data_IF_596723592133
#
_entry.id   IF_596723592133
#
_cell.length_a   1.000
_cell.length_b   1.000
_cell.length_c   1.000
_cell.angle_alpha   90.00
_cell.angle_beta   90.00
_cell.angle_gamma   90.00
#
_symmetry.space_group_name_H-M   'P 1'
#
loop_
_entity.id
_entity.type
_entity.pdbx_description
1 polymer ?
#
# COMPACT_ATOMS: atom_id res chain seq x y z
N UNK A 1 -2.61 0.21 24.72
CA UNK A 1 -2.63 -0.08 23.65
C UNK A 1 -3.11 -0.88 22.83
N UNK A 2 -4.43 -0.90 22.17
CA UNK A 2 -4.64 -1.63 21.26
C UNK A 2 -3.93 -1.97 19.92
N UNK A 3 -2.42 -2.28 20.14
CA UNK A 3 -2.03 -3.03 18.77
C UNK A 3 -1.94 -4.76 19.20
N UNK A 4 -2.33 -5.09 18.26
CA UNK A 4 -1.64 -6.56 18.11
C UNK A 4 -0.50 -6.71 16.99
N UNK A 5 0.32 -7.05 17.82
CA UNK A 5 1.62 -6.56 16.83
C UNK A 5 1.56 -7.48 15.65
N UNK A 6 1.07 -8.62 15.64
CA UNK A 6 0.50 -9.32 14.30
C UNK A 6 0.30 -8.92 12.97
N UNK A 7 -0.47 -7.59 13.47
CA UNK A 7 -1.20 -7.42 12.09
C UNK A 7 -0.35 -6.18 11.59
N UNK A 8 0.28 -5.42 12.24
CA UNK A 8 1.21 -4.32 11.56
C UNK A 8 2.91 -4.77 11.72
N UNK A 9 2.86 -6.09 11.87
CA UNK A 9 4.04 -7.01 11.89
C UNK A 9 4.80 -6.90 10.41
N UNK A 10 5.82 -6.60 10.08
CA UNK A 10 7.13 -6.55 8.59
C UNK A 10 6.62 -7.65 7.54
N UNK A 11 5.18 -8.67 7.53
CA UNK A 11 4.96 -9.62 7.56
C UNK A 11 3.56 -10.07 7.04
N UNK A 12 3.02 -9.10 8.07
CA UNK A 12 1.13 -8.93 8.05
C UNK A 12 0.79 -8.33 6.73
N UNK A 13 -0.52 -8.08 6.37
CA UNK A 13 -0.87 -8.02 5.37
C UNK A 13 -1.46 -6.66 5.04
N UNK A 14 -0.90 -5.72 6.65
CA UNK A 14 -1.46 -4.04 6.76
C UNK A 14 0.31 -3.73 7.20
N UNK A 15 1.17 -4.37 6.98
CA UNK A 15 2.46 -4.26 7.38
C UNK A 15 3.04 -3.22 6.54
N UNK A 16 3.04 -3.38 5.22
CA UNK A 16 3.21 -3.22 3.81
C UNK A 16 2.38 -1.44 3.74
N UNK A 17 1.58 -1.41 4.10
CA UNK A 17 1.01 -0.18 3.93
C UNK A 17 1.31 0.84 5.08
N UNK A 18 1.27 0.47 6.39
CA UNK A 18 1.80 0.58 7.60
C UNK A 18 2.97 1.60 6.99
N UNK A 19 4.24 0.34 6.90
CA UNK A 19 5.34 1.13 5.92
C UNK A 19 5.23 2.27 4.79
N UNK A 20 4.56 2.14 3.87
CA UNK A 20 4.00 3.03 3.29
C UNK A 20 3.61 4.37 3.48
N UNK A 21 2.65 4.81 4.66
CA UNK A 21 2.53 5.58 5.69
C UNK A 21 3.36 6.19 6.00
N UNK A 22 4.22 5.54 7.03
CA UNK A 22 5.27 6.35 7.79
C UNK A 22 6.70 6.47 7.35
N UNK A 23 7.18 5.42 6.60
CA UNK A 23 9.08 4.97 5.80
C UNK A 23 8.46 5.00 4.82
N UNK A 24 8.41 6.16 4.37
CA UNK A 24 8.63 6.57 2.60
C UNK A 24 9.76 6.54 1.92
N UNK A 25 9.69 5.78 0.81
CA UNK A 25 10.72 5.53 0.05
C UNK A 25 11.37 3.76 0.59
N UNK A 26 11.23 2.80 1.82
CA UNK A 26 11.69 1.94 1.96
C UNK A 26 10.73 1.00 1.41
N UNK A 27 9.90 0.92 0.29
CA UNK A 27 9.42 -0.16 0.26
C UNK A 27 9.86 -0.57 -1.79
N UNK A 28 10.20 -1.89 -1.84
CA UNK A 28 10.75 -2.28 -3.39
C UNK A 28 9.31 -2.20 -3.88
N UNK A 29 9.62 -1.99 -5.55
CA UNK A 29 8.75 -1.89 -6.18
C UNK A 29 7.93 -3.76 -6.55
N UNK A 30 8.31 -4.55 -6.35
CA UNK A 30 7.55 -6.17 -6.27
C UNK A 30 6.51 -6.20 -4.77
N UNK A 31 7.24 -5.37 -3.63
CA UNK A 31 6.02 -5.20 -2.99
C UNK A 31 4.91 -4.33 -3.01
N UNK A 32 5.18 -2.91 -4.01
CA UNK A 32 4.42 -2.13 -4.31
C UNK A 32 3.39 -3.41 -5.10
N UNK A 33 3.74 -3.81 -6.26
CA UNK A 33 2.53 -4.89 -7.18
C UNK A 33 1.91 -5.70 -6.17
N UNK A 34 2.90 -6.59 -5.46
CA UNK A 34 2.24 -7.58 -4.78
C UNK A 34 1.04 -7.48 -3.73
N UNK A 35 1.01 -6.40 -3.50
CA UNK A 35 0.01 -5.68 -2.37
C UNK A 35 -1.10 -4.99 -3.28
N UNK A 36 -2.48 -6.12 -2.90
CA UNK A 36 -3.34 -6.02 -2.84
C UNK A 36 -4.36 -4.47 -2.21
N UNK A 37 -4.53 -3.78 -3.22
CA UNK A 37 -5.39 -2.55 -2.65
C UNK A 37 -6.83 -2.82 -2.19
N UNK A 38 -7.61 -3.58 -2.70
CA UNK A 38 -9.25 -3.94 -2.37
C UNK A 38 -9.23 -4.74 -0.76
N UNK A 39 -8.42 -5.68 -1.31
CA UNK A 39 -8.53 -6.62 0.22
C UNK A 39 -7.60 -5.61 1.49
N UNK A 40 -7.37 -4.72 1.24
CA UNK A 40 -6.50 -3.98 1.97
C UNK A 40 -7.30 -3.20 2.52
N UNK A 41 -8.29 -2.68 1.69
CA UNK A 41 -9.39 -1.42 2.33
C UNK A 41 -10.69 -2.44 2.94
N UNK A 42 -10.77 -3.53 2.34
CA UNK A 42 -11.73 -4.09 2.98
C UNK A 42 -11.58 -4.42 4.46
N UNK A 43 -10.15 -5.03 4.44
CA UNK A 43 -9.64 -5.79 5.90
C UNK A 43 -9.73 -4.13 7.15
N UNK A 44 -9.69 -2.49 6.24
CA UNK A 44 -9.52 -1.17 7.03
C UNK A 44 -11.45 -0.98 7.60
N UNK A 45 -12.20 -1.52 6.46
CA UNK A 45 -13.58 -1.40 6.49
C UNK A 45 -14.38 -2.10 7.56
N UNK A 46 -13.92 -3.63 7.87
CA UNK A 46 -14.25 -4.41 8.31
C UNK A 46 -13.03 -5.25 8.71
N UNK A 47 -12.98 -4.70 9.99
CA UNK A 47 -11.59 -5.37 11.01
C UNK A 47 -12.22 -6.49 11.24
N UNK A 48 -11.34 -7.42 11.92
CA UNK A 48 -11.44 -8.79 12.45
C UNK A 48 -11.25 -8.14 13.98
N UNK A 49 -10.64 -7.47 14.32
CA UNK A 49 -10.66 -6.53 15.95
C UNK A 49 -10.49 -5.28 15.66
N UNK A 50 -10.95 -4.99 17.03
CA UNK A 50 -11.25 -3.30 17.31
C UNK A 50 -9.96 -2.20 16.85
N UNK A 51 -9.99 -1.41 15.55
CA UNK A 51 -9.25 -0.62 15.12
C UNK A 51 -9.08 1.08 15.84
N UNK A 52 -8.23 1.24 16.18
CA UNK A 52 -8.13 2.63 16.52
C UNK A 52 -8.35 3.69 15.43
N UNK A 53 -9.41 4.79 14.82
CA UNK A 53 -9.80 5.11 14.14
C UNK A 53 -8.68 6.39 13.59
N UNK A 54 -7.66 6.82 14.40
CA UNK A 54 -6.13 7.16 14.07
C UNK A 54 -5.64 5.91 13.66
N UNK A 55 -5.49 4.68 13.45
CA UNK A 55 -4.57 4.17 12.64
C UNK A 55 -5.45 3.63 11.63
N UNK A 56 -7.03 3.81 11.29
CA UNK A 56 -7.65 3.96 10.34
C UNK A 56 -6.75 4.84 8.97
N UNK A 57 -7.16 6.16 9.71
CA UNK A 57 -6.59 7.02 9.06
C UNK A 57 -4.88 7.12 8.28
N UNK A 58 -4.22 6.50 9.63
CA UNK A 58 -2.60 6.47 8.76
C UNK A 58 -2.37 5.20 7.63
N UNK A 59 -3.32 4.39 8.08
CA UNK A 59 -4.11 3.02 6.99
C UNK A 59 -4.05 3.52 5.51
N UNK A 60 -5.27 4.49 5.78
CA UNK A 60 -6.10 4.75 4.27
C UNK A 60 -4.55 5.81 3.74
N UNK A 61 -3.93 6.62 4.22
CA UNK A 61 -2.75 7.45 4.05
C UNK A 61 -1.73 6.16 3.02
N UNK A 62 -1.66 5.53 3.55
CA UNK A 62 -0.74 4.35 3.26
C UNK A 62 -0.65 3.66 1.53
N UNK A 63 -2.36 3.67 1.81
CA UNK A 63 -3.00 3.09 0.80
C UNK A 63 -3.00 3.63 -0.48
N UNK A 64 -3.84 5.06 0.12
CA UNK A 64 -3.42 5.85 -1.54
C UNK A 64 -1.77 6.34 -1.74
N UNK A 65 -1.12 6.05 -1.15
CA UNK A 65 0.42 6.48 -1.30
C UNK A 65 1.24 5.01 -2.83
N UNK A 66 0.27 4.17 -2.04
CA UNK A 66 1.00 3.09 -2.46
C UNK A 66 -0.15 2.81 -4.19
N UNK A 67 -1.37 3.53 -4.10
CA UNK A 67 -1.94 3.39 -5.62
C UNK A 67 -1.36 4.29 -6.28
N UNK A 68 -1.13 5.57 -5.95
CA UNK A 68 -0.92 6.83 -6.29
C UNK A 68 0.85 6.01 -7.23
N UNK A 69 1.42 5.38 -6.77
CA UNK A 69 3.30 4.55 -7.07
C UNK A 69 2.29 3.80 -8.31
N UNK A 70 1.52 2.83 -8.14
CA UNK A 70 0.88 1.93 -9.01
C UNK A 70 0.39 2.54 -10.03
N UNK A 71 -0.11 3.75 -10.15
CA UNK A 71 -0.38 4.58 -11.23
C UNK A 71 0.76 5.68 -11.89
N UNK A 72 1.92 5.63 -11.09
CA UNK A 72 2.99 6.55 -12.03
C UNK A 72 3.95 5.07 -12.69
N UNK A 73 4.04 4.06 -12.15
CA UNK A 73 4.83 3.14 -12.79
C UNK A 73 3.77 2.72 -14.02
N UNK A 74 2.22 2.00 -14.20
CA UNK A 74 1.89 2.11 -15.19
C UNK A 74 2.30 3.12 -15.83
N UNK A 75 1.98 4.93 -15.82
CA UNK A 75 2.14 5.66 -17.02
C UNK A 75 3.39 5.75 -17.03
N UNK A 76 4.67 5.58 -16.29
CA UNK A 76 6.40 5.21 -16.81
C UNK A 76 5.92 4.44 -18.06
N UNK A 77 5.89 2.61 -17.83
CA UNK A 77 5.64 1.76 -18.72
C UNK A 77 4.88 1.94 -19.62
N UNK A 78 3.90 2.81 -19.88
CA UNK A 78 3.21 3.05 -21.30
C UNK A 78 3.88 4.37 -22.41
N UNK A 79 4.30 5.00 -21.40
CA UNK A 79 5.33 6.17 -22.15
C UNK A 79 6.61 5.45 -22.71
N UNK A 80 7.10 3.96 -21.99
CA UNK A 80 8.02 3.44 -22.77
C UNK A 80 7.65 2.55 -23.74
N UNK A 81 6.80 2.16 -23.73
CA UNK A 81 5.98 1.33 -24.77
C UNK A 81 5.93 2.19 -25.68
N UNK A 82 4.92 3.21 -25.75
CA UNK A 82 4.93 3.90 -26.69
C UNK A 82 6.10 4.14 -27.34
N UNK A 83 7.34 4.75 -26.78
CA UNK A 83 8.51 5.42 -27.42
C UNK A 83 9.17 4.13 -28.20
N UNK A 84 9.14 3.01 -27.90
CA UNK A 84 9.67 1.86 -28.66
C UNK A 84 8.74 1.46 -29.55
N UNK A 85 7.46 1.82 -29.60
CA UNK A 85 6.86 1.73 -30.46
C UNK A 85 6.68 2.60 -32.27
N UNK A 86 7.37 3.66 -31.41
CA UNK A 86 7.35 4.88 -32.59
C UNK A 86 8.77 4.53 -33.21
N UNK A 87 9.98 3.63 -32.53
CA UNK A 87 11.46 3.65 -33.10
C UNK A 87 10.88 2.63 -33.85
#
# INVERSE_FOLDING_TARGET
MFYSTQILAKKGPLGTIWIAAHLDKRLKRNQIFETSIPISVDSIINPEAPLALRLSGQLMLGIVRIYTRKVSYLYDDCTSALSKVQQ
#
